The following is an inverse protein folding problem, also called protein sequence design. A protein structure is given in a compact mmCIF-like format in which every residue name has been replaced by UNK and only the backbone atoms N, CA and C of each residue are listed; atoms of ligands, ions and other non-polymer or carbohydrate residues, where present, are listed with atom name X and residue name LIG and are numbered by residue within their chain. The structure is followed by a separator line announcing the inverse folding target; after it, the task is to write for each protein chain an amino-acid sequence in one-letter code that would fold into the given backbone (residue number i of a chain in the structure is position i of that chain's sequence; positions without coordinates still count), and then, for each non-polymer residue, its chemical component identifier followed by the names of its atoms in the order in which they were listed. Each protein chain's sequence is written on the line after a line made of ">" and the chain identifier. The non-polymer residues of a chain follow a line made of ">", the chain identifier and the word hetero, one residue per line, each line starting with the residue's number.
data_IF_570045802253
#
_entry.id   IF_570045802253
#
_cell.length_a   1.000
_cell.length_b   1.000
_cell.length_c   1.000
_cell.angle_alpha   90.00
_cell.angle_beta   90.00
_cell.angle_gamma   90.00
#
_symmetry.space_group_name_H-M   'P 1'
#
loop_
_entity.id
_entity.type
_entity.pdbx_description
1 polymer ?
#
# COMPACT_ATOMS: atom_id res chain seq x y z
N UNK A 1 -6.44 -1.72 -12.53
CA UNK A 1 -5.10 -2.15 -12.61
C UNK A 1 -4.37 -2.79 -13.94
N UNK A 2 -4.78 -4.16 -13.77
CA UNK A 2 -4.19 -5.09 -14.34
C UNK A 2 -4.74 -5.40 -15.86
N UNK A 3 -6.12 -4.82 -16.30
CA UNK A 3 -6.30 -4.16 -17.88
C UNK A 3 -5.86 -3.33 -18.54
N UNK A 4 -5.42 -1.97 -17.94
CA UNK A 4 -4.63 -1.30 -18.78
C UNK A 4 -3.06 -1.37 -18.48
N UNK A 5 -2.55 -2.06 -17.38
CA UNK A 5 -1.01 -2.54 -17.76
C UNK A 5 -0.55 -3.65 -18.75
N UNK A 6 -2.05 -4.27 -19.10
CA UNK A 6 -2.14 -5.29 -20.32
C UNK A 6 -2.07 -4.04 -21.54
N UNK A 7 -3.27 -3.39 -21.97
CA UNK A 7 -3.18 -2.44 -22.76
C UNK A 7 -1.91 -1.42 -23.20
N UNK A 8 -1.20 -1.02 -21.77
CA UNK A 8 0.13 -0.15 -22.09
C UNK A 8 1.17 -1.08 -22.25
N UNK A 9 1.31 -2.21 -22.09
CA UNK A 9 2.38 -3.01 -21.76
C UNK A 9 2.65 -4.20 -23.38
N UNK A 10 1.20 -4.25 -23.91
CA UNK A 10 1.35 -5.31 -25.10
C UNK A 10 1.60 -6.68 -24.06
N UNK A 11 1.36 -6.76 -22.96
CA UNK A 11 1.25 -8.39 -22.00
C UNK A 11 -0.10 -8.87 -22.42
N UNK A 12 -0.24 -10.17 -21.95
CA UNK A 12 -1.42 -10.89 -21.94
C UNK A 12 -2.35 -10.37 -20.78
N UNK A 13 -3.29 -10.01 -20.19
CA UNK A 13 -4.12 -9.17 -19.27
C UNK A 13 -3.88 -10.89 -18.61
N UNK A 14 -3.98 -12.12 -18.26
CA UNK A 14 -4.14 -13.00 -17.79
C UNK A 14 -2.79 -13.21 -17.29
N UNK A 15 -1.27 -13.32 -18.30
CA UNK A 15 -0.34 -13.21 -17.77
C UNK A 15 0.20 -11.84 -16.51
N UNK A 16 -0.41 -10.84 -16.39
CA UNK A 16 -0.02 -9.82 -15.63
C UNK A 16 -1.42 -9.63 -14.31
N UNK A 17 -1.80 -10.66 -14.54
CA UNK A 17 -3.37 -10.98 -13.29
C UNK A 17 -1.98 -12.57 -12.67
N UNK A 18 -1.75 -13.16 -13.67
CA UNK A 18 -0.87 -14.25 -12.69
C UNK A 18 0.60 -13.77 -12.01
N UNK A 19 1.07 -12.91 -12.54
CA UNK A 19 2.50 -11.95 -12.37
C UNK A 19 1.96 -11.32 -10.56
N UNK A 20 0.84 -10.84 -10.41
CA UNK A 20 0.28 -10.47 -9.45
C UNK A 20 0.09 -11.17 -8.46
N UNK A 21 -0.43 -12.45 -8.60
CA UNK A 21 -1.31 -13.95 -7.50
C UNK A 21 -0.21 -14.52 -7.50
N UNK A 22 0.87 -15.08 -8.19
CA UNK A 22 1.98 -15.90 -8.26
C UNK A 22 3.06 -15.42 -7.99
N UNK A 23 3.66 -13.96 -7.74
CA UNK A 23 4.90 -13.44 -7.87
C UNK A 23 5.88 -14.00 -7.52
N UNK A 24 6.17 -14.73 -6.46
CA UNK A 24 7.34 -15.51 -5.63
C UNK A 24 7.69 -16.75 -6.23
N UNK A 25 6.93 -17.50 -6.94
CA UNK A 25 6.83 -18.62 -7.79
C UNK A 25 7.35 -18.22 -9.21
N UNK A 26 6.37 -17.24 -9.82
CA UNK A 26 7.04 -16.92 -11.16
C UNK A 26 8.15 -16.21 -11.23
N UNK A 27 8.35 -14.95 -9.89
CA UNK A 27 9.77 -14.53 -10.03
C UNK A 27 10.87 -15.37 -10.04
N UNK A 28 10.52 -16.65 -9.32
CA UNK A 28 11.80 -17.33 -9.35
C UNK A 28 11.98 -18.07 -10.23
N UNK A 29 11.31 -18.47 -11.89
CA UNK A 29 11.25 -19.23 -13.24
C UNK A 29 11.57 -18.13 -13.91
N UNK A 30 11.42 -16.61 -13.72
CA UNK A 30 10.93 -15.81 -14.70
C UNK A 30 12.15 -14.98 -14.43
N UNK A 31 13.32 -15.12 -13.09
CA UNK A 31 14.60 -14.72 -13.46
C UNK A 31 15.60 -14.89 -14.20
N UNK A 32 15.16 -15.70 -14.65
CA UNK A 32 16.23 -15.97 -16.12
C UNK A 32 15.39 -15.61 -17.54
N UNK A 33 14.69 -14.41 -17.17
CA UNK A 33 13.85 -13.65 -18.49
C UNK A 33 13.83 -11.86 -17.99
N UNK A 34 14.92 -11.41 -17.22
CA UNK A 34 14.40 -10.44 -16.61
C UNK A 34 13.93 -9.15 -17.28
N UNK A 35 13.64 -8.98 -18.14
CA UNK A 35 13.20 -8.28 -19.13
C UNK A 35 11.69 -7.67 -18.87
N UNK A 36 10.80 -9.16 -19.30
CA UNK A 36 9.62 -9.01 -19.22
C UNK A 36 9.10 -8.66 -17.88
N UNK A 37 9.83 -8.62 -17.04
CA UNK A 37 9.32 -8.32 -15.75
C UNK A 37 9.78 -7.09 -14.90
N UNK A 38 10.71 -6.12 -15.67
CA UNK A 38 10.96 -5.40 -15.82
C UNK A 38 10.20 -3.86 -16.24
N UNK A 39 9.95 -4.42 -18.09
CA UNK A 39 8.40 -4.24 -18.49
C UNK A 39 7.51 -3.77 -17.97
N UNK A 40 6.66 -4.70 -17.21
CA UNK A 40 5.39 -5.15 -17.00
C UNK A 40 5.24 -4.08 -15.33
N UNK A 41 6.55 -4.21 -14.80
CA UNK A 41 6.96 -3.20 -13.32
C UNK A 41 6.60 -1.70 -14.10
N UNK A 42 7.28 -1.38 -14.66
CA UNK A 42 8.15 -0.28 -15.90
C UNK A 42 6.09 0.80 -16.26
N UNK A 43 5.58 -0.66 -17.14
CA UNK A 43 4.08 -0.22 -17.46
C UNK A 43 3.31 0.34 -15.93
N UNK A 44 3.31 -0.71 -15.17
CA UNK A 44 2.44 -0.57 -13.62
C UNK A 44 2.86 0.43 -13.65
N UNK A 45 4.25 1.42 -12.86
CA UNK A 45 4.35 2.28 -12.65
C UNK A 45 4.09 3.89 -13.24
N UNK A 46 3.95 3.55 -14.79
CA UNK A 46 3.38 4.87 -15.76
C UNK A 46 1.94 5.12 -15.09
N UNK A 47 1.47 3.65 -15.25
CA UNK A 47 -0.13 3.94 -15.17
C UNK A 47 -0.51 4.49 -14.12
N UNK A 48 0.14 3.79 -12.93
CA UNK A 48 -0.14 4.90 -11.34
C UNK A 48 -0.07 5.78 -11.77
N UNK A 49 1.23 7.03 -12.15
CA UNK A 49 2.04 8.35 -12.14
C UNK A 49 0.64 8.58 -12.87
N UNK A 50 -0.27 8.35 -14.20
CA UNK A 50 -1.25 8.66 -15.14
C UNK A 50 -2.43 8.56 -14.63
N UNK A 51 -2.45 7.85 -13.85
CA UNK A 51 -3.93 7.68 -12.89
C UNK A 51 -3.89 8.97 -11.77
N UNK A 52 -2.55 8.95 -11.01
CA UNK A 52 -2.41 10.54 -10.07
C UNK A 52 -2.64 11.77 -10.86
N UNK A 53 -2.30 11.46 -11.95
CA UNK A 53 -2.19 12.91 -12.80
C UNK A 53 -3.87 13.54 -13.46
N UNK A 54 -4.56 12.34 -14.01
CA UNK A 54 -6.05 12.57 -14.25
C UNK A 54 -7.08 13.07 -12.97
N UNK A 55 -6.24 12.86 -11.34
CA UNK A 55 -7.38 13.89 -10.82
C UNK A 55 -7.27 13.10 -9.23
N UNK A 56 -8.47 13.20 -8.62
CA UNK A 56 -8.31 12.33 -6.91
C UNK A 56 -8.68 10.64 -7.94
N UNK A 57 -7.84 9.96 -6.68
CA UNK A 57 -8.18 8.24 -6.88
C UNK A 57 -7.65 7.86 -5.75
N UNK A 58 -7.97 6.90 -5.29
CA UNK A 58 -7.70 5.56 -4.94
C UNK A 58 -7.05 4.76 -5.06
N UNK A 59 -5.42 4.18 -5.02
CA UNK A 59 -4.45 3.65 -5.38
C UNK A 59 -4.02 2.48 -4.10
N UNK A 60 -4.52 0.79 -4.19
CA UNK A 60 -4.21 0.05 -3.86
C UNK A 60 -3.13 -0.91 -3.94
N UNK A 61 -1.64 -0.84 -3.17
CA UNK A 61 -0.53 -1.95 -3.62
C UNK A 61 0.47 -1.04 -4.49
N UNK A 62 0.84 -1.69 -5.26
CA UNK A 62 1.45 -1.95 -5.96
C UNK A 62 2.82 -1.37 -6.08
N UNK A 63 3.07 -0.57 -4.68
CA UNK A 63 4.34 0.22 -4.02
C UNK A 63 3.93 1.88 -4.62
N UNK A 64 2.81 2.06 -4.91
CA UNK A 64 2.14 3.47 -5.10
C UNK A 64 2.79 4.63 -4.44
N UNK A 65 2.77 4.51 -3.28
CA UNK A 65 2.95 5.07 -2.11
C UNK A 65 4.89 5.41 -2.55
N UNK A 66 5.40 4.63 -2.99
CA UNK A 66 6.77 5.04 -3.41
C UNK A 66 6.92 5.23 -4.83
N UNK A 67 5.97 5.02 -5.86
CA UNK A 67 5.79 5.11 -7.32
C UNK A 67 5.38 7.18 -7.15
N UNK A 68 4.59 7.40 -6.24
CA UNK A 68 4.14 8.82 -5.96
C UNK A 68 4.66 9.51 -4.72
N UNK A 69 6.16 9.00 -4.56
CA UNK A 69 6.79 9.77 -3.52
C UNK A 69 7.31 11.10 -3.63
N UNK A 70 7.36 11.72 -5.17
CA UNK A 70 7.49 12.67 -5.13
C UNK A 70 6.55 14.15 -5.64
N UNK A 71 4.81 12.99 -5.32
CA UNK A 71 3.95 14.29 -5.57
C UNK A 71 3.28 14.18 -3.88
N UNK A 72 3.17 16.04 -4.21
CA UNK A 72 2.82 16.52 -2.46
C UNK A 72 1.69 16.22 -2.32
N UNK A 73 0.76 15.57 -2.85
CA UNK A 73 -0.75 15.93 -2.93
C UNK A 73 -1.78 14.97 -2.86
N UNK A 74 -0.25 13.42 -2.05
CA UNK A 74 -0.68 12.01 -2.34
C UNK A 74 -0.93 12.12 -0.59
N UNK A 75 -1.63 10.89 0.23
CA UNK A 75 -1.71 10.54 1.19
C UNK A 75 -1.23 9.31 1.61
N UNK A 76 -0.19 8.83 1.80
CA UNK A 76 0.22 7.59 1.67
C UNK A 76 -0.29 6.86 3.79
N UNK A 77 -0.83 5.74 2.81
CA UNK A 77 -1.60 5.29 4.37
C UNK A 77 -1.32 3.66 4.40
N UNK A 78 -0.82 3.02 5.46
CA UNK A 78 -0.94 2.01 5.71
C UNK A 78 -1.81 1.19 6.89
N UNK A 79 -2.50 0.16 6.21
CA UNK A 79 -3.37 -0.63 6.72
C UNK A 79 -2.34 -1.86 7.66
N UNK A 80 -2.55 -2.17 9.02
CA UNK A 80 -2.62 -3.12 10.31
C UNK A 80 -3.54 -3.55 10.14
N UNK A 81 -3.80 -4.86 10.88
CA UNK A 81 -4.47 -5.55 12.08
C UNK A 81 -3.76 -6.80 12.70
N UNK A 82 -3.97 -6.89 14.24
CA UNK A 82 -3.48 -7.88 14.93
C UNK A 82 -3.74 -9.21 14.26
N UNK A 83 -2.83 -10.06 14.03
CA UNK A 83 -3.11 -11.76 13.38
C UNK A 83 -4.00 -12.05 13.24
N UNK A 84 -4.29 -12.11 14.84
CA UNK A 84 -6.26 -13.34 15.11
C UNK A 84 -6.91 -12.55 14.44
N UNK A 85 -6.96 -11.55 14.36
CA UNK A 85 -7.68 -10.74 13.76
C UNK A 85 -8.20 -10.78 12.13
N UNK A 86 -6.57 -10.69 11.48
CA UNK A 86 -6.18 -10.96 10.30
C UNK A 86 -7.12 -12.57 9.72
N UNK A 87 -6.74 -13.54 10.52
CA UNK A 87 -7.20 -14.45 10.28
C UNK A 87 -8.56 -14.86 10.35
N UNK A 88 -9.06 -14.48 11.71
CA UNK A 88 -10.58 -14.51 11.62
C UNK A 88 -11.22 -14.04 10.04
N UNK A 89 -10.74 -13.29 9.48
CA UNK A 89 -11.06 -12.76 8.50
C UNK A 89 -10.72 -13.01 7.31
N UNK A 90 -9.86 -14.25 7.33
CA UNK A 90 -9.17 -14.69 5.62
C UNK A 90 -10.41 -16.18 6.08
N UNK A 91 -10.52 -16.69 7.32
CA UNK A 91 -11.88 -17.76 7.61
C UNK A 91 -12.78 -17.46 6.97
N UNK A 92 -13.14 -16.17 7.57
CA UNK A 92 -14.63 -15.67 6.68
C UNK A 92 -14.71 -15.67 5.78
N UNK A 93 -13.89 -15.11 4.81
CA UNK A 93 -13.69 -14.52 3.48
C UNK A 93 -14.06 -15.50 2.41
N UNK A 94 -12.86 -17.04 3.00
CA UNK A 94 -12.50 -17.69 2.03
C UNK A 94 -12.86 -18.72 2.49
N UNK A 95 -13.45 -19.20 3.63
CA UNK A 95 -13.74 -20.61 3.95
C UNK A 95 -12.35 -21.56 4.54
N UNK A 96 -11.33 -21.01 4.90
CA UNK A 96 -10.26 -21.20 5.16
C UNK A 96 -10.27 -22.40 6.46
N UNK A 97 -9.83 -22.71 7.27
CA UNK A 97 -9.20 -23.47 8.30
C UNK A 97 -8.53 -22.48 9.03
N UNK A 98 -8.07 -22.33 10.24
CA UNK A 98 -7.48 -21.44 10.87
C UNK A 98 -6.14 -21.74 10.20
N UNK A 99 -5.55 -23.12 10.33
CA UNK A 99 -3.98 -23.36 9.66
C UNK A 99 -3.77 -22.96 8.64
N UNK A 100 -4.60 -23.05 7.94
CA UNK A 100 -4.75 -22.43 5.46
C UNK A 100 -4.71 -21.09 5.74
N UNK A 101 -5.51 -20.62 6.92
CA UNK A 101 -5.83 -18.98 7.00
C UNK A 101 -4.34 -18.44 7.59
N UNK A 102 -3.21 -18.78 8.18
CA UNK A 102 -2.56 -18.63 8.99
C UNK A 102 -1.74 -18.38 8.43
N UNK A 103 -1.26 -19.55 7.16
CA UNK A 103 -0.57 -20.00 5.86
C UNK A 103 -0.58 -18.89 4.77
N UNK A 104 -1.61 -18.70 4.35
CA UNK A 104 -2.09 -17.82 3.69
C UNK A 104 -1.63 -16.35 3.94
N UNK A 105 -2.10 -15.81 4.87
CA UNK A 105 -1.63 -14.54 5.61
C UNK A 105 0.08 -14.24 5.40
N UNK A 106 0.63 -15.13 6.30
CA UNK A 106 2.18 -15.70 5.74
C UNK A 106 2.63 -15.75 4.67
N UNK A 107 2.32 -16.17 3.70
CA UNK A 107 2.74 -15.88 1.92
C UNK A 107 2.09 -15.02 1.16
N UNK A 108 0.58 -14.40 1.89
CA UNK A 108 0.57 -13.08 0.96
C UNK A 108 1.41 -12.02 1.71
N UNK A 109 1.66 -12.03 2.77
CA UNK A 109 2.69 -10.42 3.63
C UNK A 109 4.09 -10.98 2.84
N UNK A 110 4.60 -11.84 3.08
CA UNK A 110 5.74 -12.31 2.45
C UNK A 110 5.96 -11.50 0.62
N UNK A 111 4.99 -12.26 0.02
CA UNK A 111 4.82 -11.94 -1.13
C UNK A 111 4.60 -10.08 -1.18
N UNK A 112 3.82 -9.75 -0.60
CA UNK A 112 3.89 -8.01 -0.45
C UNK A 112 5.16 -7.29 0.10
N UNK A 113 5.70 -8.10 1.01
CA UNK A 113 6.99 -7.61 1.74
C UNK A 113 8.20 -7.60 0.08
N UNK A 114 8.74 -8.75 -0.52
CA UNK A 114 9.66 -9.53 -1.32
C UNK A 114 9.25 -8.39 -2.57
N UNK A 115 7.67 -8.16 -2.83
CA UNK A 115 7.55 -7.06 -4.14
C UNK A 115 8.32 -5.84 -3.92
N UNK A 116 7.80 -4.86 -2.60
CA UNK A 116 7.62 -3.65 -2.23
C UNK A 116 9.41 -3.34 -1.93
N UNK A 117 10.45 -4.35 -1.58
CA UNK A 117 11.49 -4.50 -1.23
C UNK A 117 12.10 -4.12 -3.08
N UNK A 118 11.74 -5.03 -3.57
CA UNK A 118 12.40 -4.57 -4.88
C UNK A 118 12.07 -3.61 -5.69
N UNK A 119 10.81 -3.15 -5.41
CA UNK A 119 10.59 -1.75 -6.05
C UNK A 119 11.02 -1.05 -5.57
N UNK A 120 11.15 -0.78 -4.38
CA UNK A 120 11.46 0.72 -3.20
C UNK A 120 13.34 0.48 -2.79
N UNK A 121 13.00 -0.69 -2.47
CA UNK A 121 14.31 -0.56 -1.73
C UNK A 121 14.19 -1.06 -0.44
N UNK A 122 12.96 -0.61 0.09
CA UNK A 122 12.60 -0.16 1.43
C UNK A 122 12.20 -1.76 1.91
N UNK A 123 11.71 -1.80 3.55
CA UNK A 123 11.14 -2.81 4.26
C UNK A 123 9.46 -2.10 3.90
N UNK A 124 8.89 -3.25 3.76
CA UNK A 124 7.25 -3.13 3.62
C UNK A 124 6.40 -3.04 5.35
N UNK A 125 5.72 -1.75 5.32
CA UNK A 125 5.34 -1.60 6.23
C UNK A 125 6.39 -0.39 7.78
N UNK A 126 7.85 -0.51 6.80
CA UNK A 126 8.44 0.64 7.56
C UNK A 126 7.45 1.99 7.64
N UNK A 127 7.15 2.80 9.27
CA UNK A 127 6.43 3.66 9.46
C UNK A 127 6.50 4.76 8.97
N UNK A 128 7.72 4.94 8.83
CA UNK A 128 8.20 6.35 8.42
C UNK A 128 7.51 6.52 6.75
N UNK A 129 7.42 5.63 5.79
CA UNK A 129 7.14 5.77 4.65
C UNK A 129 5.95 5.99 4.50
N UNK A 130 5.12 6.25 5.50
CA UNK A 130 4.20 6.35 5.28
C UNK A 130 3.48 7.63 6.49
N UNK A 131 2.47 8.66 5.76
CA UNK A 131 1.88 9.47 6.51
C UNK A 131 0.29 9.28 7.28
N UNK A 132 -0.24 8.32 7.23
CA UNK A 132 -1.06 7.66 8.30
C UNK A 132 -0.97 5.97 8.18
N UNK A 133 -0.66 5.53 9.71
CA UNK A 133 -1.00 4.13 9.88
C UNK A 133 -2.16 3.99 10.82
N UNK A 134 -3.19 2.88 10.38
CA UNK A 134 -4.45 2.69 10.67
C UNK A 134 -4.44 1.26 10.97
N UNK A 135 -4.99 1.00 12.55
CA UNK A 135 -5.77 -0.55 12.58
C UNK A 135 -6.62 -0.54 12.07
N UNK A 136 -6.82 -1.49 11.62
CA UNK A 136 -8.08 -2.23 10.69
C UNK A 136 -9.15 -3.02 11.34
N UNK A 137 -8.40 -3.35 12.35
CA UNK A 137 -9.52 -3.81 13.87
C UNK A 137 -10.70 -3.15 14.23
N UNK A 138 -10.70 -1.92 14.38
CA UNK A 138 -11.73 -1.24 14.65
C UNK A 138 -12.77 -1.08 13.74
N UNK A 139 -12.77 -1.85 12.67
CA UNK A 139 -13.75 -2.40 11.58
C UNK A 139 -13.48 -1.48 10.13
N UNK A 140 -14.24 -2.12 9.20
CA UNK A 140 -13.72 -1.22 7.99
C UNK A 140 -14.03 0.20 7.19
N UNK A 141 -15.29 0.38 8.34
CA UNK A 141 -16.08 1.39 8.23
C UNK A 141 -15.31 2.94 8.95
N UNK A 142 -14.57 2.58 10.13
CA UNK A 142 -14.42 3.24 10.79
C UNK A 142 -12.94 3.90 10.41
N UNK A 143 -11.97 2.22 9.72
CA UNK A 143 -11.03 2.55 8.93
C UNK A 143 -11.12 3.61 8.00
N UNK A 144 -11.85 3.22 6.83
CA UNK A 144 -12.40 4.50 5.97
C UNK A 144 -12.51 5.49 6.55
N UNK A 145 -13.62 6.24 7.46
CA UNK A 145 -13.51 7.30 7.87
C UNK A 145 -12.30 8.17 8.65
N UNK A 146 -11.67 7.01 9.51
CA UNK A 146 -10.25 8.35 9.73
C UNK A 146 -9.77 8.48 8.42
N UNK A 147 -9.27 7.43 7.04
CA UNK A 147 -8.72 8.53 6.55
C UNK A 147 -8.99 9.58 5.58
N UNK A 148 -11.25 9.52 5.21
CA UNK A 148 -11.61 10.44 5.10
C UNK A 148 -11.57 11.47 5.61
N UNK A 149 -11.38 11.42 6.69
CA UNK A 149 -10.70 12.23 7.72
C UNK A 149 -9.70 13.03 7.83
N UNK A 150 -8.64 12.15 7.67
CA UNK A 150 -7.33 12.68 7.46
C UNK A 150 -6.77 13.46 5.87
N UNK A 151 -7.99 12.48 4.84
CA UNK A 151 -7.59 13.70 3.67
C UNK A 151 -8.36 15.16 3.53
N UNK A 152 -9.48 15.25 4.83
CA UNK A 152 -10.07 16.48 4.58
C UNK A 152 -9.69 17.67 5.41
N UNK A 153 -8.56 16.91 6.17
CA UNK A 153 -8.09 17.75 7.06
C UNK A 153 -6.49 18.61 6.42
N UNK A 154 -5.89 17.11 5.41
CA UNK A 154 -4.59 17.86 5.04
C UNK A 154 -4.99 18.85 3.93
N UNK A 155 -6.21 18.99 3.34
CA UNK A 155 -6.86 20.05 2.33
C UNK A 155 -7.20 21.31 2.69
N UNK A 156 -7.58 20.76 3.72
CA UNK A 156 -7.64 22.23 4.56
C UNK A 156 -6.09 22.81 5.84
N UNK A 157 -5.80 23.58 4.50
CA UNK A 157 -4.27 24.37 5.39
C UNK A 157 -4.29 25.36 6.16
N UNK A 158 -5.83 25.65 6.55
CA UNK A 158 -5.49 26.63 7.77
C UNK A 158 -5.64 25.83 9.39
N UNK A 159 -6.30 24.54 8.74
CA UNK A 159 -6.95 23.37 9.81
C UNK A 159 -5.47 23.23 10.57
N UNK A 160 -4.64 22.37 9.33
CA UNK A 160 -3.74 21.80 9.38
C UNK A 160 -2.57 22.70 10.18
N UNK A 161 -1.99 24.22 9.68
CA UNK A 161 -1.47 25.69 10.42
C UNK A 161 -1.89 25.61 11.80
N UNK A 162 -3.29 25.27 12.12
CA UNK A 162 -3.41 25.28 13.68
C UNK A 162 -2.80 24.27 14.19
N UNK A 163 -3.14 23.24 14.31
CA UNK A 163 -2.91 21.54 14.59
C UNK A 163 -1.39 21.90 14.44
N UNK A 164 -0.30 22.10 14.04
CA UNK A 164 1.16 21.88 14.02
C UNK A 164 1.25 23.51 14.60
N UNK A 165 0.49 24.66 15.05
CA UNK A 165 0.99 25.23 16.32
C UNK A 165 0.42 24.90 17.38
N UNK A 166 -0.46 24.09 17.70
CA UNK A 166 -0.67 23.10 18.81
C UNK A 166 0.54 22.46 19.21
N UNK A 167 0.55 21.24 18.25
CA UNK A 167 1.72 20.06 18.25
C UNK A 167 2.87 20.89 18.80
N UNK A 168 3.65 22.17 18.56
CA UNK A 168 4.95 22.65 18.63
C UNK A 168 4.72 22.77 20.02
N UNK A 169 3.80 23.59 20.79
CA UNK A 169 3.77 24.04 21.89
C UNK A 169 3.47 22.71 23.18
N UNK A 170 2.82 21.53 22.32
CA UNK A 170 3.16 20.22 22.88
C UNK A 170 4.34 19.30 23.02
N UNK A 171 5.14 19.48 22.19
CA UNK A 171 6.69 19.03 22.17
C UNK A 171 7.44 19.84 22.94
N UNK A 172 7.42 21.35 22.59
CA UNK A 172 8.17 21.94 23.31
C UNK A 172 8.04 21.81 24.83
N UNK A 173 7.01 21.27 25.50
CA UNK A 173 6.33 21.20 26.84
C UNK A 173 7.41 19.98 27.19
N UNK A 174 7.22 19.15 26.00
CA UNK A 174 7.23 17.35 26.62
C UNK A 174 9.08 17.57 26.69
N UNK A 175 9.96 18.02 25.86
CA UNK A 175 11.35 18.34 25.91
C UNK A 175 12.15 18.91 27.06
N UNK A 176 11.20 20.03 27.08
CA UNK A 176 11.57 20.72 28.42
C UNK A 176 11.52 19.62 30.04
N UNK A 177 10.92 18.56 30.32
CA UNK A 177 10.59 18.15 31.46
C UNK A 177 11.48 16.72 31.57
N UNK A 178 12.07 16.16 29.93
CA UNK A 178 13.27 15.63 30.13
C UNK A 178 14.41 15.82 30.37
#
# INVERSE_FOLDING_TARGET
>A
MTALAAQESGLDREFISDLNRNAPKILHELYLSTTVVQYAVLAQHKIIQKIAENGSCVIVGRAADYVLKEHTDVLRVFLYAPEEYRICRIMELYGDSEDEAREHMRHSDEARAAYYRRISGNEWGERHQYDLLVDASCGMEQAAKIICDAVALRKNKEIVKKMCTYLQKFVDKSITLS
#
